data_IF_431925768060
#
_entry.id   IF_431925768060
#
_cell.length_a   1.000
_cell.length_b   1.000
_cell.length_c   1.000
_cell.angle_alpha   90.00
_cell.angle_beta   90.00
_cell.angle_gamma   90.00
#
_symmetry.space_group_name_H-M   'P 1'
#
loop_
_entity.id
_entity.type
_entity.pdbx_description
1 polymer ?
#
# COMPACT_ATOMS: atom_id res chain seq x y z
N UNK A 1 -13.08 17.45 -14.26
CA UNK A 1 -11.51 17.79 -14.64
C UNK A 1 -11.60 17.30 -16.39
N UNK A 2 -11.97 18.56 -17.17
CA UNK A 2 -11.50 19.00 -18.15
C UNK A 2 -10.49 18.44 -19.08
N UNK A 3 -10.40 17.40 -20.64
CA UNK A 3 -9.70 17.57 -21.33
C UNK A 3 -8.25 17.99 -21.12
N UNK A 4 -7.25 17.70 -20.06
CA UNK A 4 -5.99 18.52 -19.84
C UNK A 4 -5.06 17.06 -19.96
N UNK A 5 -4.46 17.11 -21.30
CA UNK A 5 -3.34 16.53 -22.20
C UNK A 5 -2.90 15.54 -21.27
N UNK A 6 -3.22 14.55 -20.58
CA UNK A 6 -2.29 13.28 -20.43
C UNK A 6 -1.40 13.12 -21.51
N UNK A 7 -0.08 13.66 -21.55
CA UNK A 7 0.80 13.55 -22.58
C UNK A 7 1.54 11.84 -22.27
N UNK A 8 1.49 11.35 -21.27
CA UNK A 8 2.11 10.06 -21.54
C UNK A 8 1.38 9.08 -21.59
N UNK A 9 0.40 8.72 -22.08
CA UNK A 9 -1.16 7.99 -21.58
C UNK A 9 -1.91 7.54 -23.58
N UNK A 10 -1.97 7.32 -24.22
CA UNK A 10 -3.00 6.99 -25.15
C UNK A 10 -4.25 6.36 -24.46
N UNK A 11 -4.08 5.61 -24.28
CA UNK A 11 -5.25 4.28 -23.60
C UNK A 11 -5.61 4.52 -21.98
N UNK A 12 -5.94 4.73 -21.30
CA UNK A 12 -6.47 4.75 -20.21
C UNK A 12 -8.22 5.09 -20.20
N UNK A 13 -8.61 4.23 -18.35
CA UNK A 13 -10.22 4.22 -18.22
C UNK A 13 -9.85 4.43 -16.82
N UNK A 14 -10.45 5.96 -16.74
CA UNK A 14 -10.66 6.73 -15.25
C UNK A 14 -11.85 7.15 -14.67
N UNK A 15 -12.24 6.68 -13.49
CA UNK A 15 -13.12 6.44 -12.60
C UNK A 15 -13.38 7.67 -11.64
N UNK A 16 -14.25 8.33 -11.08
CA UNK A 16 -14.13 9.35 -10.55
C UNK A 16 -15.53 9.31 -9.12
N UNK A 17 -15.34 8.84 -8.51
CA UNK A 17 -16.86 8.21 -7.94
C UNK A 17 -16.98 9.65 -7.15
N UNK A 18 -16.38 10.66 -6.78
CA UNK A 18 -17.20 11.79 -5.94
C UNK A 18 -18.18 12.80 -6.98
N UNK A 19 -17.97 12.02 -8.72
CA UNK A 19 -18.88 13.12 -9.43
C UNK A 19 -19.51 12.22 -9.81
N UNK A 20 -19.91 10.91 -9.41
CA UNK A 20 -21.27 9.90 -9.54
C UNK A 20 -22.44 9.85 -8.51
N UNK A 21 -23.62 10.52 -9.62
CA UNK A 21 -24.79 10.40 -8.05
C UNK A 21 -25.26 8.43 -8.47
N UNK A 22 -25.50 8.26 -7.74
CA UNK A 22 -26.40 6.65 -7.19
C UNK A 22 -27.58 6.97 -8.70
N UNK A 23 -28.15 7.90 -8.94
CA UNK A 23 -28.72 7.55 -10.78
C UNK A 23 -28.03 7.35 -11.54
N UNK A 24 -27.34 7.68 -11.83
CA UNK A 24 -25.76 7.69 -12.70
C UNK A 24 -25.40 6.12 -12.77
N UNK A 25 -25.21 5.65 -11.40
CA UNK A 25 -24.89 4.00 -11.46
C UNK A 25 -26.61 3.53 -12.03
N UNK A 26 -27.36 4.26 -12.13
CA UNK A 26 -28.28 2.87 -12.68
C UNK A 26 -28.21 3.38 -13.51
N UNK A 27 -28.42 4.66 -14.68
CA UNK A 27 -27.91 5.11 -15.94
C UNK A 27 -26.85 4.03 -16.09
N UNK A 28 -26.00 3.54 -16.23
CA UNK A 28 -24.52 3.21 -16.32
C UNK A 28 -25.33 1.55 -16.79
N UNK A 29 -26.28 0.95 -15.57
CA UNK A 29 -26.81 -0.73 -15.63
C UNK A 29 -27.60 -0.79 -16.99
N UNK A 30 -28.33 0.24 -17.02
CA UNK A 30 -29.82 0.32 -18.22
C UNK A 30 -29.43 1.24 -19.52
N UNK A 31 -29.24 2.36 -19.21
CA UNK A 31 -28.97 2.96 -20.22
C UNK A 31 -27.75 3.89 -20.72
N UNK A 32 -26.73 3.14 -20.93
CA UNK A 32 -25.53 3.58 -21.54
C UNK A 32 -25.22 4.58 -22.37
N UNK A 33 -25.73 4.40 -23.18
CA UNK A 33 -26.08 5.17 -24.56
C UNK A 33 -26.47 6.80 -24.00
N UNK A 34 -27.03 6.92 -22.86
CA UNK A 34 -27.38 7.86 -21.70
C UNK A 34 -26.23 8.91 -21.02
N UNK A 35 -25.51 8.20 -20.62
CA UNK A 35 -24.59 8.77 -19.77
C UNK A 35 -23.48 9.97 -20.21
N UNK A 36 -23.80 11.31 -20.51
CA UNK A 36 -22.17 11.88 -20.67
C UNK A 36 -21.71 11.65 -19.30
N UNK A 37 -20.89 11.39 -19.66
CA UNK A 37 -19.56 10.76 -18.48
C UNK A 37 -19.06 11.60 -17.89
N UNK A 38 -19.97 12.26 -17.13
CA UNK A 38 -19.18 12.95 -15.81
C UNK A 38 -18.22 12.23 -14.96
N UNK A 39 -18.02 11.41 -14.73
CA UNK A 39 -17.71 10.38 -13.87
C UNK A 39 -16.50 9.26 -14.26
N UNK A 40 -16.35 9.25 -15.60
CA UNK A 40 -15.89 8.24 -16.23
C UNK A 40 -14.92 8.99 -17.12
N UNK A 41 -13.99 8.83 -17.31
CA UNK A 41 -12.81 9.96 -18.20
C UNK A 41 -12.33 8.81 -18.87
N UNK A 42 -12.32 8.51 -20.63
CA UNK A 42 -11.48 7.60 -21.35
C UNK A 42 -11.71 7.67 -22.50
N UNK A 43 -10.38 7.19 -23.75
CA UNK A 43 -11.16 7.49 -24.67
C UNK A 43 -12.34 6.72 -25.27
N UNK A 44 -12.91 7.44 -26.38
CA UNK A 44 -14.35 6.71 -26.84
C UNK A 44 -14.24 5.18 -27.12
N UNK A 45 -12.96 4.30 -27.95
CA UNK A 45 -13.21 2.91 -28.37
C UNK A 45 -13.11 2.35 -26.80
N UNK A 46 -12.16 2.72 -25.62
CA UNK A 46 -12.00 2.28 -24.50
C UNK A 46 -13.09 2.15 -23.77
N UNK A 47 -13.68 3.14 -24.02
CA UNK A 47 -15.51 3.64 -23.25
C UNK A 47 -16.19 2.44 -23.63
N UNK A 48 -17.09 2.70 -25.40
CA UNK A 48 -17.42 1.71 -25.40
C UNK A 48 -17.05 0.29 -25.45
N UNK A 49 -15.44 -0.28 -25.52
CA UNK A 49 -15.47 -1.69 -25.11
C UNK A 49 -15.20 -1.80 -24.04
N UNK A 50 -15.29 -0.97 -22.64
CA UNK A 50 -15.93 -0.96 -21.42
C UNK A 50 -16.85 -1.44 -20.66
N UNK A 51 -17.90 -0.96 -21.82
CA UNK A 51 -19.20 -0.86 -21.05
C UNK A 51 -19.97 -1.86 -22.20
N UNK A 52 -19.52 -2.30 -22.79
CA UNK A 52 -20.49 -3.39 -24.22
C UNK A 52 -20.80 -4.80 -23.65
N UNK A 53 -20.60 -5.18 -22.31
CA UNK A 53 -21.97 -5.95 -21.13
C UNK A 53 -22.25 -5.53 -20.36
N UNK A 54 -23.39 -6.05 -19.85
CA UNK A 54 -24.38 -5.73 -19.05
C UNK A 54 -23.02 -6.18 -17.45
N UNK A 55 -22.49 -7.17 -17.52
CA UNK A 55 -21.69 -7.90 -16.49
C UNK A 55 -20.68 -6.53 -16.14
N UNK A 56 -19.67 -5.84 -17.49
CA UNK A 56 -19.13 -4.99 -16.91
C UNK A 56 -19.54 -3.84 -16.54
N UNK A 57 -20.96 -3.14 -17.35
CA UNK A 57 -21.16 -2.14 -16.56
C UNK A 57 -22.13 -2.06 -14.48
N UNK A 58 -21.89 -3.81 -14.67
CA UNK A 58 -22.29 -4.28 -13.14
C UNK A 58 -21.14 -3.70 -12.54
N UNK A 59 -20.17 -4.05 -13.13
CA UNK A 59 -18.73 -4.18 -11.93
C UNK A 59 -18.22 -2.70 -12.05
N UNK A 60 -18.51 -1.64 -12.73
CA UNK A 60 -17.92 -0.56 -12.77
C UNK A 60 -19.31 0.58 -11.76
N UNK A 61 -20.80 -0.40 -11.86
CA UNK A 61 -21.07 0.03 -11.02
C UNK A 61 -21.15 0.06 -9.65
N UNK A 62 -20.71 -1.11 -9.25
CA UNK A 62 -20.25 -1.76 -7.90
C UNK A 62 -18.92 -1.61 -7.17
N UNK A 63 -17.73 -1.35 -7.98
CA UNK A 63 -16.59 -0.47 -7.54
C UNK A 63 -17.18 0.50 -7.04
N UNK A 64 -17.77 1.62 -7.67
CA UNK A 64 -18.36 2.89 -7.53
C UNK A 64 -18.94 3.29 -6.39
N UNK A 65 -19.73 2.26 -6.64
CA UNK A 65 -21.19 2.25 -5.03
C UNK A 65 -20.21 2.06 -4.00
N UNK A 66 -19.25 1.09 -4.02
CA UNK A 66 -18.63 0.40 -2.83
C UNK A 66 -17.90 1.50 -2.35
N UNK A 67 -16.59 2.59 -3.35
CA UNK A 67 -16.39 3.14 -2.70
C UNK A 67 -16.86 4.83 -2.63
N UNK A 68 -18.17 4.93 -3.00
CA UNK A 68 -18.90 5.97 -2.64
C UNK A 68 -19.36 5.63 -1.19
N UNK A 69 -19.80 4.25 -0.50
CA UNK A 69 -20.14 3.94 0.79
C UNK A 69 -18.64 3.96 2.11
N UNK A 70 -17.73 3.90 1.10
CA UNK A 70 -16.32 4.30 2.02
C UNK A 70 -15.79 5.92 2.33
N UNK A 71 -16.12 6.51 1.15
CA UNK A 71 -16.15 7.79 1.29
C UNK A 71 -17.19 8.65 2.05
N UNK A 72 -18.37 8.18 3.00
CA UNK A 72 -19.30 8.47 3.13
C UNK A 72 -18.94 8.08 4.70
N UNK A 73 -18.46 7.02 4.92
CA UNK A 73 -18.18 6.29 6.29
C UNK A 73 -16.36 6.18 6.94
N UNK A 74 -16.09 7.67 6.01
CA UNK A 74 -14.23 8.01 6.35
C UNK A 74 -14.15 8.11 7.91
N UNK A 75 -14.90 9.15 8.09
CA UNK A 75 -14.60 9.61 9.47
C UNK A 75 -15.11 8.57 10.35
N UNK A 76 -16.69 8.00 10.60
CA UNK A 76 -16.88 6.85 11.64
C UNK A 76 -15.80 5.43 11.78
N UNK A 77 -15.34 5.47 10.50
CA UNK A 77 -14.22 4.24 10.08
C UNK A 77 -12.87 4.51 10.72
N UNK A 78 -12.36 5.04 10.13
CA UNK A 78 -11.54 6.01 11.30
C UNK A 78 -11.24 6.03 13.08
N UNK A 79 -12.89 6.45 13.41
CA UNK A 79 -13.04 6.33 14.61
C UNK A 79 -12.76 5.65 15.66
N UNK A 80 -13.53 4.36 14.79
CA UNK A 80 -13.61 2.99 14.59
C UNK A 80 -12.31 2.47 15.05
N UNK A 81 -11.64 2.78 14.26
CA UNK A 81 -9.99 2.39 14.16
C UNK A 81 -9.04 2.68 15.16
N UNK A 82 -9.65 3.97 15.59
CA UNK A 82 -8.44 4.65 16.83
C UNK A 82 -8.84 4.59 18.13
N UNK A 83 -10.43 3.71 18.29
CA UNK A 83 -10.71 3.14 19.14
C UNK A 83 -10.14 1.33 19.32
N UNK A 84 -10.25 1.16 18.31
CA UNK A 84 -10.22 -0.18 18.56
C UNK A 84 -8.88 -0.64 18.54
N UNK A 85 -7.60 0.34 18.28
CA UNK A 85 -6.24 0.47 17.90
C UNK A 85 -5.94 0.85 19.99
N UNK A 86 -6.23 2.23 20.16
CA UNK A 86 -5.92 2.37 21.51
C UNK A 86 -5.99 1.62 22.15
N UNK A 87 -7.41 0.67 22.78
CA UNK A 87 -7.66 -0.11 23.74
C UNK A 87 -7.09 -1.23 24.10
N UNK A 88 -6.37 -1.33 23.13
CA UNK A 88 -5.41 -2.76 23.32
C UNK A 88 -4.03 -2.17 24.05
N UNK A 89 -3.80 -1.05 22.98
CA UNK A 89 -2.41 -0.32 23.73
C UNK A 89 -2.72 0.28 25.02
N UNK A 90 -3.39 0.69 25.74
CA UNK A 90 -4.31 1.22 26.79
C UNK A 90 -3.97 -0.11 28.69
N UNK A 91 -4.41 -1.10 27.89
CA UNK A 91 -4.10 -2.29 28.94
C UNK A 91 -2.88 -2.84 28.56
N UNK A 92 -1.79 -2.71 27.04
CA UNK A 92 -0.62 -3.33 27.51
C UNK A 92 0.11 -1.97 28.25
N UNK A 93 0.19 -1.09 28.22
CA UNK A 93 0.78 0.43 28.80
C UNK A 93 0.80 0.21 30.58
N UNK A 94 -0.87 -0.48 30.80
CA UNK A 94 -0.82 -0.65 31.89
C UNK A 94 -0.59 -1.96 32.93
N UNK A 95 -0.47 -3.23 32.12
CA UNK A 95 0.06 -4.35 32.12
C UNK A 95 -1.26 -4.98 32.37
N UNK A 96 -2.26 -4.63 31.96
CA UNK A 96 -3.54 -5.71 31.79
C UNK A 96 -4.71 -5.24 32.28
N UNK A 97 -5.89 -5.66 32.04
CA UNK A 97 -7.21 -4.60 32.38
C UNK A 97 -7.59 -4.91 33.64
N UNK A 98 -7.21 -5.79 34.78
CA UNK A 98 -6.99 -5.55 36.52
C UNK A 98 -6.05 -4.07 36.96
N UNK A 99 -4.87 -4.55 36.36
CA UNK A 99 -3.75 -3.33 36.77
C UNK A 99 -4.29 -2.05 36.43
N UNK A 100 -5.04 -1.70 35.38
CA UNK A 100 -5.47 -0.68 34.30
C UNK A 100 -6.95 -0.17 35.77
N UNK A 101 -7.84 -0.79 35.68
CA UNK A 101 -8.33 -0.88 36.87
C UNK A 101 -7.40 -0.23 37.95
N UNK A 102 -7.17 -0.60 38.79
CA UNK A 102 -6.14 -0.68 40.07
C UNK A 102 -5.20 0.82 39.97
N UNK A 103 -4.45 1.03 38.62
CA UNK A 103 -3.88 2.09 38.13
C UNK A 103 -4.93 3.77 37.44
N UNK A 104 -6.28 3.24 37.66
CA UNK A 104 -7.54 4.23 37.75
C UNK A 104 -7.73 4.94 39.09
N UNK A 105 -7.74 3.71 39.66
CA UNK A 105 -8.04 3.58 41.25
C UNK A 105 -7.29 4.70 41.74
N UNK A 106 -5.89 4.40 41.82
CA UNK A 106 -5.13 5.06 42.18
C UNK A 106 -4.08 6.38 41.68
N UNK A 107 -4.67 6.57 40.51
CA UNK A 107 -4.37 7.70 39.84
C UNK A 107 -3.22 7.70 39.17
N UNK A 108 -2.38 6.48 38.98
CA UNK A 108 -1.48 6.34 38.23
C UNK A 108 -1.26 5.71 37.25
N UNK A 109 -2.55 5.95 36.00
CA UNK A 109 -3.05 5.87 34.75
C UNK A 109 -1.78 5.70 34.03
N UNK A 110 -1.47 5.38 33.00
CA UNK A 110 -0.12 5.46 31.71
C UNK A 110 -0.82 4.97 30.88
N UNK A 111 -0.73 6.95 30.14
CA UNK A 111 -1.38 6.53 28.56
C UNK A 111 -0.57 6.37 27.49
N UNK A 112 -1.01 5.79 26.61
CA UNK A 112 0.38 4.84 25.57
C UNK A 112 0.35 6.30 24.80
N UNK A 113 1.73 6.32 24.27
CA UNK A 113 2.03 7.36 23.19
C UNK A 113 2.31 6.65 22.24
N UNK A 114 1.38 7.29 20.84
CA UNK A 114 1.59 6.61 19.74
C UNK A 114 2.35 6.60 18.78
N UNK A 115 3.59 7.74 19.33
CA UNK A 115 4.84 7.64 18.50
C UNK A 115 5.60 6.87 19.06
N UNK A 116 5.13 6.04 20.22
CA UNK A 116 6.62 5.58 20.91
C UNK A 116 6.54 3.91 20.30
N UNK A 117 7.96 3.25 20.92
CA UNK A 117 8.13 1.94 20.08
C UNK A 117 7.47 1.06 20.97
N UNK A 118 6.78 0.98 21.88
CA UNK A 118 5.87 0.43 22.28
C UNK A 118 4.40 0.31 22.16
N UNK A 119 3.38 1.08 21.42
CA UNK A 119 2.42 1.12 20.80
C UNK A 119 2.81 1.06 19.60
N UNK A 120 1.86 -0.51 19.63
CA UNK A 120 1.57 -1.02 18.18
C UNK A 120 0.39 -0.60 17.16
N UNK A 121 0.27 -1.22 16.12
CA UNK A 121 -1.39 -0.93 15.10
C UNK A 121 -1.94 -2.06 16.00
N UNK A 122 -3.13 -2.00 14.88
CA UNK A 122 -4.24 -2.94 15.40
C UNK A 122 -3.84 -4.34 14.86
N UNK A 123 -2.90 -4.09 13.57
CA UNK A 123 -2.57 -5.60 13.61
C UNK A 123 -2.09 -6.02 14.37
N UNK A 124 -0.75 -5.25 14.94
CA UNK A 124 0.75 -5.76 15.77
C UNK A 124 -0.32 -6.26 17.70
N UNK A 125 -1.27 -5.47 17.82
CA UNK A 125 -1.92 -5.52 18.57
C UNK A 125 -2.64 -7.14 18.72
N UNK A 126 -3.21 -7.72 17.59
CA UNK A 126 -3.39 -8.66 17.25
C UNK A 126 -2.36 -10.13 17.32
N UNK A 127 -1.31 -9.58 16.77
CA UNK A 127 0.13 -10.39 16.95
C UNK A 127 0.68 -9.70 17.47
N UNK A 128 1.24 -9.91 18.37
CA UNK A 128 2.91 -8.79 19.06
C UNK A 128 4.38 -9.88 18.63
N UNK A 129 4.07 -10.86 17.67
CA UNK A 129 5.87 -11.30 17.67
C UNK A 129 6.22 -10.41 16.71
N UNK A 130 7.35 -10.15 16.97
CA UNK A 130 8.53 -9.84 15.75
C UNK A 130 9.77 -10.63 15.91
N UNK A 131 10.08 -11.35 16.46
CA UNK A 131 11.37 -12.00 16.45
C UNK A 131 11.56 -13.16 15.26
N UNK A 132 12.80 -13.35 14.80
CA UNK A 132 13.24 -14.29 13.42
C UNK A 132 13.32 -14.83 14.06
N UNK A 133 12.86 -16.74 13.63
CA UNK A 133 13.69 -17.85 14.27
C UNK A 133 15.56 -17.63 13.80
N UNK A 134 15.77 -18.24 14.87
CA UNK A 134 17.49 -18.17 14.82
C UNK A 134 18.15 -19.33 14.23
N UNK A 135 17.07 -20.20 14.31
CA UNK A 135 17.42 -21.52 13.65
C UNK A 135 17.60 -21.49 11.91
N UNK A 136 16.59 -20.83 11.25
CA UNK A 136 16.56 -20.54 10.12
C UNK A 136 17.93 -20.04 9.54
N UNK A 137 18.56 -20.65 8.69
CA UNK A 137 19.81 -20.26 7.88
C UNK A 137 19.76 -19.17 7.56
N UNK A 138 20.68 -18.25 7.46
CA UNK A 138 20.84 -17.09 6.74
C UNK A 138 20.79 -16.76 4.93
N UNK A 139 20.62 -16.23 4.54
CA UNK A 139 20.51 -16.55 2.80
C UNK A 139 19.54 -17.48 2.23
N UNK A 140 18.95 -18.58 2.49
CA UNK A 140 18.02 -19.35 2.56
C UNK A 140 16.71 -19.00 1.88
N UNK A 141 16.07 -19.56 1.28
CA UNK A 141 14.64 -18.53 0.68
C UNK A 141 13.39 -18.69 2.09
N UNK A 142 13.65 -19.54 2.96
CA UNK A 142 13.08 -19.80 3.94
C UNK A 142 13.25 -18.16 4.73
N UNK A 143 14.60 -17.95 4.77
CA UNK A 143 14.79 -16.82 5.67
C UNK A 143 14.05 -15.55 5.10
N UNK A 144 14.70 -15.36 3.78
CA UNK A 144 14.13 -14.31 2.76
C UNK A 144 12.69 -14.01 2.93
N UNK A 145 11.89 -15.24 2.93
CA UNK A 145 10.34 -15.23 3.23
C UNK A 145 10.18 -14.90 4.50
N UNK A 146 10.47 -15.31 5.43
CA UNK A 146 10.33 -15.09 7.01
C UNK A 146 10.47 -13.77 7.39
N UNK A 147 11.96 -13.33 6.78
CA UNK A 147 11.53 -11.71 6.47
C UNK A 147 10.86 -10.78 6.38
N UNK A 148 11.11 -11.27 5.13
CA UNK A 148 9.60 -10.22 4.14
C UNK A 148 8.14 -10.08 4.92
N UNK A 149 7.80 -11.81 4.72
CA UNK A 149 6.76 -11.41 5.80
C UNK A 149 6.61 -10.76 7.18
N UNK A 150 7.89 -10.56 8.05
CA UNK A 150 8.08 -9.94 9.00
C UNK A 150 7.96 -8.44 8.80
N UNK A 151 8.88 -8.31 7.61
CA UNK A 151 9.34 -6.83 7.40
C UNK A 151 7.56 -6.06 6.72
N UNK A 152 6.77 -7.05 6.39
CA UNK A 152 5.80 -6.53 5.63
C UNK A 152 4.55 -6.33 6.62
N UNK A 153 4.09 -6.90 8.09
CA UNK A 153 3.80 -7.14 8.84
C UNK A 153 4.05 -5.66 9.63
N UNK A 154 5.17 -5.48 9.83
CA UNK A 154 5.59 -4.29 10.75
C UNK A 154 5.49 -3.18 9.78
N UNK A 155 5.19 -3.04 8.83
CA UNK A 155 5.08 -2.12 8.16
C UNK A 155 3.92 -0.83 8.39
N UNK A 156 3.22 -1.72 8.90
CA UNK A 156 1.73 -1.35 9.12
C UNK A 156 2.36 -0.10 11.05
N UNK A 157 3.22 -0.52 11.36
CA UNK A 157 3.73 0.30 12.58
C UNK A 157 4.14 1.51 12.65
N UNK A 158 4.24 2.66 13.57
CA UNK A 158 4.90 3.76 13.77
C UNK A 158 6.27 3.46 13.21
N UNK A 159 7.22 4.41 13.19
CA UNK A 159 8.41 4.81 12.91
C UNK A 159 9.30 4.12 14.06
N UNK A 160 8.94 4.84 15.43
CA UNK A 160 9.73 4.25 16.47
C UNK A 160 9.86 2.68 16.63
N UNK A 161 8.47 2.27 16.43
CA UNK A 161 8.36 1.09 16.48
C UNK A 161 9.44 0.30 15.47
N UNK A 162 9.16 0.44 14.61
CA UNK A 162 9.86 -0.13 13.26
C UNK A 162 11.29 -0.22 13.25
N UNK A 163 11.56 1.38 13.74
CA UNK A 163 13.43 1.24 14.13
C UNK A 163 13.68 0.44 15.30
N UNK A 164 12.96 0.05 16.08
CA UNK A 164 13.22 -0.42 17.43
C UNK A 164 13.20 -2.02 16.92
N UNK A 165 12.15 -2.22 16.30
CA UNK A 165 12.46 -3.87 15.57
C UNK A 165 13.52 -4.26 15.10
N UNK A 166 14.31 -3.33 13.80
CA UNK A 166 15.08 -3.39 12.62
C UNK A 166 16.47 -3.25 13.79
N UNK A 167 16.21 -2.41 14.40
CA UNK A 167 17.95 -1.94 14.82
C UNK A 167 17.83 -2.89 16.39
N UNK A 168 16.96 -3.74 17.42
CA UNK A 168 17.12 -3.73 18.39
C UNK A 168 16.77 -5.49 18.24
N UNK A 169 15.47 -5.88 18.08
CA UNK A 169 15.67 -7.38 17.76
C UNK A 169 16.18 -7.80 16.68
N UNK A 170 16.26 -7.47 15.45
CA UNK A 170 16.97 -7.97 14.15
C UNK A 170 18.22 -8.16 14.47
N UNK A 171 18.68 -6.84 14.92
CA UNK A 171 20.33 -6.14 14.66
C UNK A 171 20.54 -6.09 13.24
N UNK A 172 19.80 -5.17 12.71
CA UNK A 172 20.12 -5.21 10.56
C UNK A 172 20.23 -3.41 11.11
N UNK A 173 20.45 -2.96 10.24
CA UNK A 173 20.58 -1.34 9.63
C UNK A 173 19.39 -0.92 8.87
N UNK A 174 18.98 -0.09 9.58
CA UNK A 174 17.61 0.58 9.56
C UNK A 174 18.27 1.87 8.89
N UNK A 175 17.93 1.93 7.33
CA UNK A 175 17.84 2.99 6.29
C UNK A 175 17.40 4.23 6.44
N UNK A 176 15.88 4.15 6.54
CA UNK A 176 14.94 5.18 6.76
C UNK A 176 13.62 4.63 6.41
N UNK A 177 12.52 5.30 7.13
CA UNK A 177 11.33 5.62 7.22
C UNK A 177 10.07 6.70 6.23
N UNK A 178 9.71 6.38 5.68
CA UNK A 178 9.25 7.81 4.21
C UNK A 178 7.33 7.32 4.75
N UNK A 179 7.06 8.50 4.86
CA UNK A 179 6.06 9.14 4.31
C UNK A 179 5.45 9.74 2.93
N UNK A 180 5.57 9.37 1.71
CA UNK A 180 5.31 9.67 0.93
C UNK A 180 4.08 10.45 0.31
N UNK A 181 3.92 11.30 -0.71
CA UNK A 181 2.74 12.22 -1.11
C UNK A 181 2.70 11.67 -2.23
N UNK A 182 0.76 11.73 -2.16
CA UNK A 182 0.18 11.33 -3.51
C UNK A 182 -0.45 12.53 -4.24
N UNK A 183 -0.22 12.97 -5.21
CA UNK A 183 -0.55 14.47 -6.20
C UNK A 183 -1.87 14.71 -6.57
N UNK A 184 -2.48 13.10 -6.45
CA UNK A 184 -3.95 13.22 -6.56
C UNK A 184 -4.42 13.60 -5.52
N UNK A 185 -4.34 12.58 -4.63
CA UNK A 185 -5.52 12.81 -3.28
C UNK A 185 -4.44 14.01 -2.17
N UNK A 186 -3.36 14.46 -3.29
CA UNK A 186 -3.11 16.03 -2.08
C UNK A 186 -2.85 15.77 -0.53
N UNK A 187 -1.85 14.30 -0.36
CA UNK A 187 -1.82 13.99 0.70
C UNK A 187 -0.37 12.88 0.91
N UNK A 188 -0.10 12.50 2.08
CA UNK A 188 0.79 11.15 2.67
C UNK A 188 0.24 9.93 2.52
N UNK A 189 -0.01 9.02 1.55
CA UNK A 189 -0.89 7.80 1.82
C UNK A 189 0.62 7.13 1.82
N UNK A 190 1.32 6.68 1.19
CA UNK A 190 2.10 6.10 0.95
C UNK A 190 3.45 6.24 1.81
N UNK A 191 3.83 5.21 3.14
CA UNK A 191 4.59 4.69 3.71
C UNK A 191 5.30 3.54 3.56
N UNK A 192 6.41 3.92 3.38
CA UNK A 192 7.56 2.67 3.36
C UNK A 192 8.82 2.68 3.85
N UNK A 193 9.45 1.57 4.78
CA UNK A 193 10.77 2.04 5.31
C UNK A 193 11.90 0.71 4.37
N UNK A 194 12.81 1.01 4.81
CA UNK A 194 13.97 0.75 4.23
C UNK A 194 15.28 0.28 5.70
N UNK A 195 15.73 -0.98 5.18
CA UNK A 195 16.67 -1.45 6.26
C UNK A 195 17.98 -2.29 5.16
N UNK A 196 19.12 -2.34 5.55
CA UNK A 196 20.04 -3.55 5.37
C UNK A 196 20.07 -4.79 6.30
N UNK A 197 20.26 -5.86 5.59
CA UNK A 197 19.93 -7.24 6.56
C UNK A 197 21.70 -7.37 7.03
N UNK A 198 21.49 -7.99 7.78
CA UNK A 198 22.81 -7.90 8.93
C UNK A 198 24.19 -7.95 8.01
N UNK A 199 25.25 -8.23 8.85
CA UNK A 199 26.61 -8.52 8.20
C UNK A 199 26.78 -9.19 7.62
N UNK A 200 25.88 -10.66 7.87
CA UNK A 200 25.95 -12.07 7.38
C UNK A 200 25.17 -12.30 6.12
N UNK A 201 24.54 -11.59 5.81
CA UNK A 201 24.11 -11.34 4.30
C UNK A 201 24.40 -9.38 4.02
N UNK A 202 25.40 -8.78 3.49
CA UNK A 202 25.58 -7.64 3.33
C UNK A 202 25.11 -7.72 2.27
N UNK A 203 24.41 -7.92 1.25
CA UNK A 203 24.11 -8.00 0.08
C UNK A 203 22.53 -7.83 -0.04
N UNK A 204 21.80 -8.21 0.99
CA UNK A 204 20.25 -7.87 1.33
C UNK A 204 19.57 -6.47 1.31
N UNK A 205 19.40 -5.49 0.62
CA UNK A 205 18.38 -4.29 0.79
C UNK A 205 16.44 -4.69 0.77
N UNK A 206 16.23 -4.55 1.81
CA UNK A 206 14.31 -4.51 1.94
C UNK A 206 13.55 -4.19 2.13
N UNK A 207 12.85 -3.44 1.18
CA UNK A 207 12.19 -2.62 0.48
C UNK A 207 10.65 -2.61 1.17
N UNK A 208 10.53 -1.95 2.39
CA UNK A 208 8.63 -2.85 3.09
C UNK A 208 7.63 -1.60 2.39
N UNK A 209 6.95 -1.24 1.81
CA UNK A 209 5.62 -0.80 2.09
C UNK A 209 4.52 -1.13 2.89
N UNK A 210 3.27 0.05 3.12
CA UNK A 210 2.79 -0.56 3.90
C UNK A 210 1.53 -0.87 3.42
N UNK A 211 0.41 -1.51 3.26
CA UNK A 211 -0.60 -2.03 2.38
C UNK A 211 -1.50 -0.99 2.84
N UNK A 212 -2.60 -2.10 3.18
CA UNK A 212 -3.97 -1.27 2.79
C UNK A 212 -4.19 -1.23 4.54
N UNK A 213 -4.76 -0.53 5.25
CA UNK A 213 -5.17 0.03 6.79
C UNK A 213 -6.68 -0.76 6.93
N UNK A 214 -6.77 -1.57 7.60
CA UNK A 214 -8.28 -1.96 7.52
C UNK A 214 -9.41 -0.83 8.14
N UNK A 215 -8.60 0.20 9.00
CA UNK A 215 -9.46 1.75 8.95
C UNK A 215 -9.47 3.01 8.40
N UNK A 216 -8.46 2.76 6.84
CA UNK A 216 -8.81 3.97 6.37
C UNK A 216 -9.27 3.50 5.26
N UNK A 217 -10.48 4.27 4.53
CA UNK A 217 -11.14 4.34 3.77
C UNK A 217 -10.52 4.80 2.45
N UNK A 218 -9.38 5.82 2.65
CA UNK A 218 -8.52 5.75 1.57
C UNK A 218 -7.87 4.90 0.75
N UNK A 219 -7.34 4.12 1.74
CA UNK A 219 -6.50 2.59 1.30
C UNK A 219 -7.44 1.88 0.48
N UNK A 220 -8.61 1.56 0.76
CA UNK A 220 -9.88 0.90 0.92
C UNK A 220 -10.49 1.45 -0.47
N UNK A 221 -10.43 2.93 -0.78
CA UNK A 221 -10.82 3.14 -2.30
C UNK A 221 -9.94 3.31 -3.66
N UNK A 222 -8.60 2.94 -2.81
CA UNK A 222 -7.49 3.34 -4.02
C UNK A 222 -7.25 1.43 -4.31
N UNK A 223 -7.49 0.49 -3.47
CA UNK A 223 -7.98 -0.92 -3.77
C UNK A 223 -8.67 -1.06 -4.58
N UNK A 224 -10.27 -0.58 -4.50
CA UNK A 224 -11.28 -0.75 -5.32
C UNK A 224 -11.63 0.54 -6.51
N UNK A 225 -10.11 1.00 -6.73
CA UNK A 225 -10.36 1.60 -7.82
C UNK A 225 -10.03 1.14 -9.52
N UNK A 226 -11.15 0.76 -9.79
CA UNK A 226 -11.44 0.30 -11.53
C UNK A 226 -10.22 0.97 -12.47
N UNK A 227 -9.73 2.02 -12.55
CA UNK A 227 -9.35 2.42 -13.17
C UNK A 227 -7.63 2.22 -13.32
N UNK A 228 -7.32 2.21 -14.76
CA UNK A 228 -6.06 1.73 -15.48
C UNK A 228 -5.37 2.78 -16.19
N UNK A 229 -4.01 3.31 -16.23
CA UNK A 229 -3.51 3.26 -17.80
C UNK A 229 -2.76 2.39 -18.49
N UNK A 230 -2.32 2.79 -19.70
CA UNK A 230 -1.60 2.02 -20.73
C UNK A 230 -0.55 2.80 -21.26
N UNK A 231 0.62 2.52 -20.65
CA UNK A 231 2.02 3.29 -20.37
C UNK A 231 2.51 2.81 -21.84
N UNK A 232 3.03 4.13 -22.79
CA UNK A 232 3.88 3.60 -24.29
C UNK A 232 5.24 2.86 -23.63
N UNK A 233 5.52 2.32 -22.26
CA UNK A 233 6.48 1.44 -22.08
C UNK A 233 6.17 0.26 -22.45
N UNK A 234 6.86 -0.43 -22.73
CA UNK A 234 6.56 -1.72 -23.76
C UNK A 234 6.62 -2.77 -22.91
N UNK A 235 5.45 -3.62 -23.56
CA UNK A 235 5.36 -5.04 -22.35
C UNK A 235 4.59 -4.92 -20.88
N UNK A 236 4.14 -3.69 -20.39
CA UNK A 236 3.56 -3.45 -19.16
C UNK A 236 2.49 -3.22 -19.11
N UNK A 237 1.41 -3.48 -20.20
CA UNK A 237 -0.11 -3.47 -20.18
C UNK A 237 -1.17 -2.66 -19.72
N UNK A 238 -1.96 -2.80 -19.43
CA UNK A 238 -2.94 -1.89 -18.03
C UNK A 238 -1.87 -2.57 -16.91
N UNK A 239 -2.33 -0.94 -16.28
CA UNK A 239 -1.76 0.14 -14.88
C UNK A 239 -2.60 0.42 -14.03
N UNK A 240 -2.66 -0.22 -12.58
CA UNK A 240 -3.70 0.48 -11.80
C UNK A 240 -3.57 1.56 -11.38
N UNK A 241 -4.46 2.47 -11.76
CA UNK A 241 -4.35 4.03 -11.58
C UNK A 241 -3.85 4.05 -10.37
N UNK A 242 -4.83 3.81 -9.26
CA UNK A 242 -4.76 3.87 -8.18
C UNK A 242 -3.28 3.70 -7.23
N UNK A 243 -2.62 2.58 -7.59
CA UNK A 243 -1.30 2.06 -7.70
C UNK A 243 -0.21 2.98 -8.30
N UNK A 244 -0.49 3.31 -9.38
CA UNK A 244 0.04 4.79 -10.04
C UNK A 244 0.40 5.64 -9.19
N UNK A 245 -0.52 6.52 -8.56
CA UNK A 245 -0.47 7.69 -7.90
C UNK A 245 -0.20 7.58 -6.65
N UNK A 246 -0.14 5.94 -5.71
CA UNK A 246 -0.14 5.91 -4.80
C UNK A 246 1.79 5.82 -4.81
N UNK A 247 2.43 5.53 -6.26
CA UNK A 247 3.76 4.95 -5.56
C UNK A 247 4.62 6.57 -6.67
N UNK A 248 4.12 7.37 -6.91
CA UNK A 248 4.52 8.66 -6.76
C UNK A 248 4.29 9.31 -9.01
N UNK A 249 3.32 8.78 -9.15
CA UNK A 249 2.45 9.36 -10.88
C UNK A 249 2.45 10.68 -10.35
N UNK A 250 2.81 11.39 -11.37
CA UNK A 250 2.47 13.10 -10.93
C UNK A 250 1.64 13.25 -12.14
N UNK A 251 1.04 14.74 -12.22
CA UNK A 251 -0.02 15.18 -12.95
C UNK A 251 0.30 15.67 -14.28
N UNK A 252 1.89 15.54 -14.83
CA UNK A 252 2.33 15.41 -15.81
C UNK A 252 2.78 14.07 -15.92
N UNK A 253 2.88 12.92 -15.52
CA UNK A 253 3.14 11.80 -15.86
C UNK A 253 4.15 10.65 -14.76
N UNK A 254 5.16 10.48 -15.52
CA UNK A 254 7.00 9.77 -15.26
C UNK A 254 7.79 10.60 -15.44
N UNK A 255 8.11 11.61 -14.70
CA UNK A 255 8.93 12.54 -14.80
C UNK A 255 10.17 11.70 -14.79
N UNK A 256 11.79 12.19 -15.38
CA UNK A 256 12.53 10.88 -15.02
C UNK A 256 13.09 11.23 -13.73
N UNK A 257 13.38 12.31 -13.28
CA UNK A 257 13.69 12.97 -11.74
C UNK A 257 12.41 13.46 -10.85
N UNK A 258 12.12 13.48 -9.65
CA UNK A 258 11.66 13.72 -8.72
C UNK A 258 11.97 15.80 -9.26
N UNK A 259 11.22 16.44 -10.01
CA UNK A 259 11.33 18.13 -10.21
C UNK A 259 10.28 18.42 -8.66
N UNK A 260 9.84 18.03 -7.71
CA UNK A 260 9.12 18.49 -6.79
C UNK A 260 10.23 18.72 -5.59
N UNK A 261 10.40 20.15 -5.02
CA UNK A 261 11.15 20.62 -4.23
C UNK A 261 10.58 20.33 -2.74
N UNK A 262 9.19 20.26 -2.78
CA UNK A 262 8.70 19.92 -1.44
C UNK A 262 7.95 18.81 -1.27
N UNK A 263 7.33 17.83 -2.37
CA UNK A 263 6.93 16.70 -2.14
C UNK A 263 7.57 15.14 -2.52
N UNK A 264 7.70 14.61 -1.36
CA UNK A 264 8.56 13.60 -1.93
C UNK A 264 7.07 12.04 -2.22
N UNK A 265 8.05 11.80 -3.15
CA UNK A 265 7.41 10.67 -3.79
C UNK A 265 7.67 9.46 -3.97
N UNK A 266 7.28 8.50 -3.62
CA UNK A 266 7.72 6.61 -3.16
C UNK A 266 8.66 6.35 -4.21
N UNK A 267 8.31 6.18 -5.68
CA UNK A 267 8.97 5.94 -6.51
C UNK A 267 10.67 6.73 -6.67
N UNK A 268 10.81 7.74 -6.86
CA UNK A 268 11.66 8.65 -6.86
C UNK A 268 12.40 8.35 -5.28
N UNK A 269 11.59 8.60 -4.14
CA UNK A 269 12.63 8.82 -3.08
C UNK A 269 13.02 7.59 -3.00
N UNK A 270 12.45 6.42 -3.02
CA UNK A 270 12.92 4.63 -2.91
C UNK A 270 14.17 4.85 -3.89
N UNK A 271 13.71 5.38 -5.28
CA UNK A 271 15.03 4.98 -6.18
C UNK A 271 16.10 5.76 -5.69
N UNK A 272 15.84 7.01 -5.46
CA UNK A 272 17.27 7.77 -4.97
C UNK A 272 17.93 7.31 -4.20
N UNK A 273 17.22 6.47 -3.00
CA UNK A 273 18.20 6.18 -1.75
C UNK A 273 18.46 4.59 -2.40
N UNK A 274 17.91 4.00 -3.45
CA UNK A 274 18.98 2.50 -3.50
C UNK A 274 19.86 3.06 -4.61
N UNK A 275 20.38 3.94 -5.25
CA UNK A 275 21.04 4.40 -6.22
C UNK A 275 22.33 4.91 -5.21
N UNK A 276 21.99 5.50 -4.00
CA UNK A 276 23.24 6.16 -3.52
C UNK A 276 23.52 4.97 -2.50
N UNK A 277 22.84 3.73 -1.87
CA UNK A 277 23.29 2.55 -1.28
C UNK A 277 24.45 1.79 -2.01
N UNK A 278 23.97 1.13 -3.73
CA UNK A 278 24.45 0.53 -4.83
C UNK A 278 25.86 1.55 -4.92
N UNK A 279 25.91 3.12 -5.44
CA UNK A 279 26.86 3.48 -5.53
C UNK A 279 27.89 3.50 -4.42
N UNK A 280 27.39 3.54 -3.05
CA UNK A 280 28.80 3.25 -2.57
C UNK A 280 29.11 2.03 -2.10
N UNK A 281 28.16 1.23 -2.71
CA UNK A 281 28.59 -0.40 -2.07
C UNK A 281 28.87 -1.42 -3.43
N UNK A 282 29.38 -1.60 -4.21
CA UNK A 282 29.03 -2.41 -5.34
C UNK A 282 28.91 -3.82 -5.26
N UNK A 283 29.23 -4.27 -4.02
CA UNK A 283 29.03 -5.74 -3.68
C UNK A 283 27.84 -6.04 -3.40
N UNK A 284 26.67 -5.22 -3.49
CA UNK A 284 25.47 -5.31 -3.11
C UNK A 284 24.57 -5.50 -4.27
N UNK A 285 24.25 -7.19 -4.32
CA UNK A 285 23.95 -7.82 -5.46
C UNK A 285 22.28 -8.27 -5.87
N UNK A 286 21.28 -8.05 -4.26
CA UNK A 286 20.23 -8.20 -3.93
C UNK A 286 19.14 -7.56 -3.09
N UNK A 287 18.28 -7.33 -3.88
CA UNK A 287 16.97 -6.13 -3.76
C UNK A 287 15.85 -6.91 -3.77
N UNK A 288 15.09 -6.57 -1.83
CA UNK A 288 13.82 -7.49 -2.00
C UNK A 288 12.60 -6.26 -1.86
N UNK A 289 11.40 -6.64 -2.81
CA UNK A 289 10.44 -5.47 -2.71
C UNK A 289 9.57 -6.44 -1.73
N UNK A 290 8.76 -6.08 -0.67
CA UNK A 290 7.61 -6.32 0.08
C UNK A 290 6.72 -5.62 0.43
N UNK A 291 5.55 -6.98 0.24
CA UNK A 291 4.03 -6.04 0.60
C UNK A 291 3.75 -7.46 1.44
N UNK A 292 2.37 -6.64 2.13
CA UNK A 292 1.93 -7.56 3.01
C UNK A 292 0.96 -8.54 2.52
N UNK A 293 0.33 -8.01 1.46
CA UNK A 293 -0.73 -8.88 0.28
C UNK A 293 0.10 -10.39 -0.29
N UNK A 294 1.36 -9.90 -0.70
CA UNK A 294 2.13 -10.62 -1.31
C UNK A 294 2.69 -12.17 -0.33
N UNK A 295 2.49 -11.65 0.95
CA UNK A 295 3.58 -12.71 1.96
C UNK A 295 2.18 -13.64 2.20
N UNK A 296 0.71 -12.83 2.58
CA UNK A 296 -0.14 -13.68 3.40
C UNK A 296 -0.66 -14.74 2.42
N UNK A 297 -0.86 -14.51 1.06
CA UNK A 297 -0.82 -15.37 -0.10
C UNK A 297 0.38 -16.81 -0.28
N UNK A 298 1.45 -16.32 -0.29
CA UNK A 298 2.24 -17.40 0.21
C UNK A 298 1.80 -18.63 1.13
N UNK A 299 1.71 -18.32 2.47
CA UNK A 299 0.69 -18.72 3.41
C UNK A 299 -0.05 -19.43 3.42
N UNK A 300 -1.28 -18.86 2.75
CA UNK A 300 -2.54 -19.80 2.19
C UNK A 300 -1.98 -20.63 0.73
N UNK A 301 -1.50 -20.28 0.10
CA UNK A 301 -0.67 -21.16 -1.19
C UNK A 301 -0.39 -22.38 -0.71
N UNK A 302 0.57 -22.40 0.80
CA UNK A 302 1.27 -23.63 1.18
C UNK A 302 0.39 -24.11 1.62
N UNK A 303 -0.47 -23.72 2.84
CA UNK A 303 -1.75 -24.46 3.59
C UNK A 303 -3.14 -24.95 2.63
N UNK A 304 -3.47 -24.36 2.37
CA UNK A 304 -4.81 -24.29 1.62
C UNK A 304 -4.52 -24.17 0.32
N UNK A 305 -5.00 -24.80 -0.63
CA UNK A 305 -4.63 -25.25 -2.33
C UNK A 305 -6.33 -24.79 -2.61
N UNK A 306 -6.40 -23.51 -1.77
CA UNK A 306 -7.98 -23.09 -2.97
C UNK A 306 -7.84 -21.25 -3.03
N UNK A 307 -7.31 -21.12 -4.00
CA UNK A 307 -7.51 -19.49 -3.92
C UNK A 307 -8.47 -19.21 -5.03
N UNK A 308 -9.56 -18.29 -4.67
CA UNK A 308 -10.46 -17.85 -4.97
C UNK A 308 -10.57 -16.78 -6.43
N UNK A 309 -10.54 -17.19 -7.67
CA UNK A 309 -10.16 -16.04 -9.17
C UNK A 309 -10.57 -14.52 -8.42
N UNK A 310 -10.86 -14.10 -7.77
CA UNK A 310 -10.57 -12.67 -7.37
C UNK A 310 -9.55 -12.03 -6.44
N UNK A 311 -9.20 -12.99 -5.55
CA UNK A 311 -8.09 -12.74 -4.82
C UNK A 311 -6.84 -12.85 -5.32
N UNK A 312 -7.06 -13.65 -6.91
CA UNK A 312 -5.65 -13.93 -7.24
C UNK A 312 -5.49 -12.40 -8.13
N UNK A 313 -6.34 -11.83 -8.94
CA UNK A 313 -6.55 -11.08 -9.43
C UNK A 313 -5.96 -9.65 -9.13
N UNK A 314 -6.25 -9.00 -8.01
CA UNK A 314 -5.63 -8.29 -7.43
C UNK A 314 -4.14 -8.15 -7.00
N UNK A 315 -3.69 -9.34 -6.71
CA UNK A 315 -2.52 -9.46 -6.43
C UNK A 315 -1.16 -9.44 -7.28
N UNK A 316 -1.47 -9.87 -8.65
CA UNK A 316 -0.67 -10.68 -9.54
C UNK A 316 -0.69 -8.71 -10.43
N UNK A 317 -1.65 -8.15 -9.89
CA UNK A 317 -1.67 -6.80 -10.68
C UNK A 317 -0.48 -5.87 -9.54
N UNK A 318 -0.45 -6.13 -8.50
CA UNK A 318 0.75 -5.44 -7.92
C UNK A 318 2.03 -5.93 -7.97
N UNK A 319 2.26 -7.07 -8.33
CA UNK A 319 3.35 -7.95 -8.99
C UNK A 319 3.64 -7.52 -9.96
N UNK A 320 3.15 -7.59 -10.94
CA UNK A 320 3.67 -6.30 -12.57
C UNK A 320 4.07 -5.16 -12.12
N UNK A 321 3.53 -4.34 -11.24
CA UNK A 321 4.55 -3.05 -11.03
C UNK A 321 5.55 -3.02 -10.38
N UNK A 322 5.57 -4.02 -9.50
CA UNK A 322 6.73 -4.59 -8.71
C UNK A 322 7.99 -5.14 -9.52
N UNK A 323 7.67 -5.81 -10.69
CA UNK A 323 8.43 -6.32 -11.26
C UNK A 323 9.17 -4.86 -12.67
N UNK A 324 8.01 -4.27 -12.90
CA UNK A 324 8.24 -2.87 -13.76
C UNK A 324 9.40 -2.19 -12.87
N UNK A 325 9.78 -2.18 -11.83
CA UNK A 325 10.61 -1.26 -10.82
C UNK A 325 12.12 -2.25 -10.66
N UNK A 326 11.78 -3.50 -11.25
CA UNK A 326 13.11 -4.38 -11.11
C UNK A 326 13.94 -3.81 -12.76
N UNK A 327 13.00 -4.14 -13.44
CA UNK A 327 13.93 -4.18 -15.04
C UNK A 327 14.06 -2.85 -15.72
N UNK A 328 13.89 -1.39 -14.43
CA UNK A 328 14.62 -0.28 -14.79
C UNK A 328 15.99 0.00 -14.05
N UNK A 329 16.07 -0.80 -13.30
CA UNK A 329 17.36 -0.57 -12.13
C UNK A 329 18.56 -1.99 -13.48
N UNK A 330 18.24 -2.96 -13.98
CA UNK A 330 19.22 -2.95 -14.40
C UNK A 330 19.81 -2.64 -15.76
N UNK A 331 19.92 -1.32 -16.57
CA UNK A 331 20.31 -0.40 -17.43
C UNK A 331 21.25 0.53 -16.55
#
# INVERSE_FOLDING_TARGET
MSKTNMKFCDSYFLVDPTKASVFDLILLLFFPNLISARFIDSPPDTLNSARRSFASRWMIALAIFLQKVLLFITTPLAFIGRIVTYWPNLLTANGGFFNLILNLLTEKKKKPDESSATYASFLGCTDRRVELDQKIEVDTIEYKSMLSMMASKIAYENKSFITSVVKNTWKMDFVGYYDCYNAFQEKNLTQAFVFKASDTNPNLIVVSFRGTELFSSDDWCTDLDISWYVYELKNVGKVHAGFSRALGLQQNGWPKENISLIHQYAYYTIRQKLRDMLARDKNLKNLAFVFYEICHLHEINVRYNKLSYLEFFFVLFKIVLALAFVCETSE
#
